data_IF_029464025712
#
_entry.id   IF_029464025712
#
_cell.length_a   1.000
_cell.length_b   1.000
_cell.length_c   1.000
_cell.angle_alpha   90.00
_cell.angle_beta   90.00
_cell.angle_gamma   90.00
#
_symmetry.space_group_name_H-M   'P 1'
#
loop_
_entity.id
_entity.type
_entity.pdbx_description
1 polymer ?
#
# COMPACT_ATOMS: atom_id res chain seq x y z
N UNK A 1 -21.52 60.80 -47.93
CA UNK A 1 -21.11 60.42 -46.72
C UNK A 1 -21.16 58.56 -45.91
N UNK A 2 -20.39 57.85 -46.02
CA UNK A 2 -21.30 56.33 -45.97
C UNK A 2 -19.78 56.65 -44.18
N UNK A 3 -20.50 56.32 -42.90
CA UNK A 3 -20.34 56.27 -41.76
C UNK A 3 -19.98 54.77 -41.29
N UNK A 4 -18.05 54.31 -41.91
CA UNK A 4 -17.68 52.99 -41.32
C UNK A 4 -18.03 52.88 -39.73
N UNK A 5 -18.80 51.66 -39.82
CA UNK A 5 -19.01 51.13 -37.94
C UNK A 5 -17.66 50.04 -37.71
N UNK A 6 -16.74 50.45 -36.87
CA UNK A 6 -15.66 49.13 -36.51
C UNK A 6 -16.78 48.09 -35.70
N UNK A 7 -16.40 46.82 -36.32
CA UNK A 7 -16.77 45.86 -35.51
C UNK A 7 -16.35 45.91 -33.89
N UNK A 8 -17.07 45.47 -32.94
CA UNK A 8 -16.69 45.37 -31.51
C UNK A 8 -16.23 43.98 -30.89
N UNK A 9 -15.05 44.76 -30.98
CA UNK A 9 -13.54 43.81 -30.41
C UNK A 9 -14.24 42.96 -29.10
N UNK A 10 -15.10 43.23 -28.34
CA UNK A 10 -15.50 42.52 -27.20
C UNK A 10 -16.07 41.34 -26.87
N UNK A 11 -15.47 40.29 -27.70
CA UNK A 11 -16.00 38.99 -27.76
C UNK A 11 -15.02 37.82 -27.53
N UNK A 12 -13.93 38.35 -27.55
CA UNK A 12 -11.69 37.14 -27.02
C UNK A 12 -11.90 37.68 -25.40
N UNK A 13 -12.09 38.27 -24.61
CA UNK A 13 -11.99 37.70 -23.40
C UNK A 13 -13.00 36.90 -22.62
N UNK A 14 -14.22 37.15 -22.94
CA UNK A 14 -14.77 36.15 -22.36
C UNK A 14 -14.74 34.61 -22.74
N UNK A 15 -14.19 34.47 -24.48
CA UNK A 15 -13.90 33.25 -24.35
C UNK A 15 -12.79 32.48 -23.99
N UNK A 16 -11.67 33.57 -23.29
CA UNK A 16 -10.45 33.17 -22.75
C UNK A 16 -10.92 32.57 -21.23
N UNK A 17 -11.75 33.55 -20.69
CA UNK A 17 -11.96 33.08 -19.29
C UNK A 17 -12.82 32.26 -19.05
N UNK A 18 -13.70 31.57 -19.97
CA UNK A 18 -14.44 30.58 -19.98
C UNK A 18 -13.33 29.22 -20.28
N UNK A 19 -12.64 29.29 -21.36
CA UNK A 19 -11.39 27.67 -21.65
C UNK A 19 -10.82 28.24 -19.92
N UNK A 20 -10.85 28.80 -19.95
CA UNK A 20 -9.62 28.73 -18.35
C UNK A 20 -10.09 28.48 -17.17
N UNK A 21 -11.79 28.44 -17.16
CA UNK A 21 -12.40 27.66 -16.01
C UNK A 21 -12.46 26.46 -16.17
N UNK A 22 -12.71 26.22 -17.64
CA UNK A 22 -13.20 24.27 -18.12
C UNK A 22 -11.74 23.64 -17.47
N UNK A 23 -10.38 24.51 -18.63
CA UNK A 23 -9.07 24.23 -17.83
C UNK A 23 -8.90 23.84 -16.47
N UNK A 24 -9.40 24.40 -16.13
CA UNK A 24 -9.22 24.62 -14.23
C UNK A 24 -10.32 23.60 -13.82
N UNK A 25 -11.36 23.47 -14.15
CA UNK A 25 -11.93 22.14 -13.75
C UNK A 25 -11.36 20.36 -13.91
N UNK A 26 -10.92 20.43 -15.40
CA UNK A 26 -10.11 19.74 -15.88
C UNK A 26 -9.46 18.95 -15.45
N UNK A 27 -8.56 20.06 -14.73
CA UNK A 27 -6.97 20.04 -14.03
C UNK A 27 -8.09 19.05 -12.74
N UNK A 28 -8.57 19.94 -11.75
CA UNK A 28 -9.38 18.94 -10.83
C UNK A 28 -10.08 17.85 -10.87
N UNK A 29 -10.38 17.56 -11.97
CA UNK A 29 -11.07 16.64 -12.17
C UNK A 29 -9.70 15.33 -12.44
N UNK A 30 -9.27 15.77 -12.82
CA UNK A 30 -7.96 14.39 -13.27
C UNK A 30 -7.02 14.52 -12.33
N UNK A 31 -6.97 15.50 -11.17
CA UNK A 31 -6.11 15.38 -9.84
C UNK A 31 -7.43 14.24 -9.23
N UNK A 32 -8.61 14.64 -8.72
CA UNK A 32 -9.34 13.88 -8.20
C UNK A 32 -9.79 12.47 -8.76
N UNK A 33 -9.54 12.29 -9.80
CA UNK A 33 -9.43 10.93 -10.44
C UNK A 33 -8.17 10.00 -10.60
N UNK A 34 -6.81 10.80 -9.89
CA UNK A 34 -5.75 10.35 -9.59
C UNK A 34 -5.72 9.95 -8.16
N UNK A 35 -6.16 11.06 -7.24
CA UNK A 35 -6.02 10.38 -6.23
C UNK A 35 -6.86 9.74 -5.66
N UNK A 36 -7.96 9.62 -6.10
CA UNK A 36 -9.31 8.56 -5.52
C UNK A 36 -9.65 7.56 -5.21
N UNK A 37 -8.53 6.51 -6.43
CA UNK A 37 -8.03 5.19 -5.85
C UNK A 37 -7.06 4.70 -4.99
N UNK A 38 -6.18 5.76 -4.17
CA UNK A 38 -5.11 5.74 -2.59
C UNK A 38 -6.23 5.75 -1.45
N UNK A 39 -6.40 4.52 -0.69
CA UNK A 39 -7.28 4.14 0.15
C UNK A 39 -6.66 5.02 1.40
N UNK A 40 -5.14 5.88 1.31
CA UNK A 40 -4.21 6.04 2.34
C UNK A 40 -4.22 7.67 2.00
N UNK A 41 -4.73 8.23 0.35
CA UNK A 41 -4.45 9.70 0.24
C UNK A 41 -5.54 10.72 1.19
N UNK A 42 -6.97 10.20 1.35
CA UNK A 42 -7.70 10.90 1.99
C UNK A 42 -7.76 11.14 3.45
N UNK A 43 -6.92 9.70 4.18
CA UNK A 43 -6.58 9.10 5.63
C UNK A 43 -5.44 9.63 6.35
N UNK A 44 -4.29 10.16 5.79
CA UNK A 44 -2.96 10.37 6.15
C UNK A 44 -3.07 11.84 7.33
N UNK A 45 -4.08 12.18 7.45
CA UNK A 45 -3.91 13.86 9.06
C UNK A 45 -3.47 14.87 7.83
N UNK A 46 -1.97 14.96 8.39
CA UNK A 46 -1.31 16.67 8.16
C UNK A 46 -0.21 15.59 7.16
N UNK A 47 -0.26 14.40 6.47
CA UNK A 47 1.08 14.10 5.20
C UNK A 47 -0.03 13.57 4.47
N UNK A 48 -0.17 14.51 3.23
CA UNK A 48 -1.05 13.63 2.09
C UNK A 48 0.35 13.50 1.17
N UNK A 49 0.27 12.15 0.81
CA UNK A 49 1.08 11.69 -0.34
C UNK A 49 0.60 11.56 -1.88
N UNK A 50 0.61 12.70 -2.70
CA UNK A 50 -0.32 12.94 -4.07
C UNK A 50 0.57 11.81 -4.83
N UNK A 51 1.47 11.09 -4.33
CA UNK A 51 2.11 10.13 -5.24
C UNK A 51 1.65 8.75 -5.30
N UNK A 52 0.44 7.97 -4.39
CA UNK A 52 -0.24 6.90 -4.49
C UNK A 52 1.10 5.73 -3.84
N UNK A 53 2.09 6.75 -3.12
CA UNK A 53 3.29 5.43 -2.07
C UNK A 53 2.51 6.12 -1.09
N UNK A 54 3.36 4.46 0.60
CA UNK A 54 2.55 4.86 1.39
C UNK A 54 3.54 3.69 2.15
N UNK A 55 3.96 4.31 3.12
CA UNK A 55 5.14 3.68 3.83
C UNK A 55 4.91 3.37 5.43
N UNK A 56 4.75 2.16 5.83
CA UNK A 56 4.07 1.57 6.85
C UNK A 56 4.76 0.62 7.80
N UNK A 57 4.63 0.50 8.96
CA UNK A 57 5.48 -0.75 9.90
C UNK A 57 4.60 -0.66 10.52
N UNK A 58 4.79 -1.61 11.89
CA UNK A 58 4.16 -2.06 12.73
C UNK A 58 4.58 -3.70 13.29
N UNK A 59 4.44 -4.50 14.14
CA UNK A 59 4.48 -5.40 15.28
C UNK A 59 3.37 -6.18 14.52
N UNK A 60 3.88 -7.68 14.04
CA UNK A 60 3.62 -9.11 13.64
C UNK A 60 3.43 -9.96 14.81
N UNK A 61 2.71 -10.56 15.39
CA UNK A 61 2.84 -11.61 16.23
C UNK A 61 1.96 -12.66 15.43
N UNK A 62 2.85 -13.84 14.77
CA UNK A 62 2.56 -14.95 14.50
C UNK A 62 1.72 -16.23 15.39
N UNK A 63 0.94 -16.87 14.89
CA UNK A 63 0.30 -18.25 15.30
C UNK A 63 1.30 -19.15 16.04
N UNK A 64 2.44 -19.17 15.65
CA UNK A 64 3.71 -20.28 15.99
C UNK A 64 4.15 -19.32 17.20
N UNK A 65 3.50 -18.14 18.04
CA UNK A 65 4.40 -17.50 19.28
C UNK A 65 5.20 -16.47 18.74
N UNK A 66 6.10 -16.41 17.91
CA UNK A 66 7.33 -15.76 17.33
C UNK A 66 6.64 -13.64 17.32
N UNK A 67 7.86 -13.07 17.76
CA UNK A 67 7.32 -11.35 17.18
C UNK A 67 8.27 -11.29 16.08
N UNK A 68 7.53 -10.24 15.25
CA UNK A 68 8.27 -9.46 13.93
C UNK A 68 8.04 -8.39 13.84
N UNK A 69 8.61 -7.57 13.04
CA UNK A 69 8.47 -5.79 12.93
C UNK A 69 8.33 -6.23 11.08
N UNK A 70 7.18 -5.87 10.55
CA UNK A 70 7.37 -5.50 9.25
C UNK A 70 7.18 -4.40 8.88
N UNK A 71 7.41 -3.62 8.11
CA UNK A 71 8.12 -2.30 7.03
C UNK A 71 7.39 -2.95 5.70
N UNK A 72 6.67 -2.26 5.40
CA UNK A 72 5.96 -2.00 3.91
C UNK A 72 5.92 -0.44 3.61
N UNK A 73 6.76 -0.66 1.65
CA UNK A 73 6.69 0.26 1.13
C UNK A 73 5.44 0.37 -0.06
N UNK A 74 4.56 0.67 -0.09
CA UNK A 74 3.58 0.40 -0.98
C UNK A 74 3.66 1.43 -1.97
N UNK A 75 3.06 1.06 -3.04
CA UNK A 75 3.05 2.04 -3.94
C UNK A 75 1.54 1.29 -4.66
N UNK A 76 0.28 2.51 -5.09
CA UNK A 76 -0.31 2.38 -5.47
C UNK A 76 -0.23 3.08 -7.26
N UNK A 77 -0.75 2.07 -8.30
CA UNK A 77 -1.23 2.71 -9.76
C UNK A 77 -2.38 2.51 -10.13
N UNK A 78 -2.95 3.32 -11.11
CA UNK A 78 -4.10 2.91 -12.02
C UNK A 78 -3.27 1.66 -12.61
N UNK A 79 -4.44 1.03 -11.79
CA UNK A 79 -4.47 -0.88 -12.65
C UNK A 79 -3.45 -0.29 -14.15
N UNK A 80 -2.82 -0.69 -14.77
CA UNK A 80 -2.15 -1.14 -16.17
C UNK A 80 -2.91 -3.07 -16.37
N UNK A 81 -4.09 -2.38 -16.60
CA UNK A 81 -5.51 -3.84 -16.75
C UNK A 81 -4.80 -4.84 -17.64
N UNK A 82 -3.51 -5.51 -17.36
CA UNK A 82 -2.63 -6.56 -18.40
C UNK A 82 -3.05 -7.45 -17.33
N UNK A 83 -3.64 -7.91 -17.38
CA UNK A 83 -4.09 -9.89 -16.89
C UNK A 83 -4.40 -10.35 -15.90
N UNK A 84 -5.43 -9.60 -14.89
CA UNK A 84 -6.31 -10.20 -13.88
C UNK A 84 -7.63 -10.01 -13.81
N UNK A 85 -8.04 -10.76 -14.85
CA UNK A 85 -9.71 -10.26 -14.46
C UNK A 85 -10.99 -11.27 -13.57
N UNK A 86 -10.09 -10.53 -12.65
CA UNK A 86 -11.86 -10.60 -11.93
C UNK A 86 -12.35 -9.73 -10.33
N UNK A 87 -11.53 -8.51 -11.12
CA UNK A 87 -12.54 -7.67 -10.36
C UNK A 87 -13.66 -6.90 -10.71
N UNK A 88 -14.83 -7.61 -10.71
CA UNK A 88 -16.06 -7.07 -11.16
C UNK A 88 -16.72 -5.70 -10.66
N UNK A 89 -17.10 -5.01 -11.33
CA UNK A 89 -17.79 -3.54 -10.77
C UNK A 89 -17.07 -3.21 -9.45
N UNK A 90 -15.94 -2.44 -9.79
CA UNK A 90 -15.73 -1.70 -8.57
C UNK A 90 -14.29 -1.55 -8.57
N UNK A 91 -13.24 -1.99 -9.46
CA UNK A 91 -12.01 -1.35 -9.64
C UNK A 91 -11.36 -2.05 -8.75
N UNK A 92 -10.29 -3.15 -9.65
CA UNK A 92 -8.24 -3.29 -8.12
C UNK A 92 -7.46 -2.40 -8.75
N UNK A 93 -7.23 -1.66 -7.74
CA UNK A 93 -5.79 -0.79 -7.92
C UNK A 93 -4.59 -1.97 -7.17
N UNK A 94 -4.07 -2.70 -8.68
CA UNK A 94 -2.57 -3.20 -8.26
C UNK A 94 -1.76 -2.13 -7.32
N UNK A 95 -0.91 -2.85 -6.05
CA UNK A 95 -0.37 -2.57 -5.59
C UNK A 95 1.20 -3.31 -5.33
N UNK A 96 1.82 -2.59 -5.96
CA UNK A 96 3.92 -3.14 -5.82
C UNK A 96 4.33 -2.06 -5.00
N UNK A 97 5.67 -2.98 -4.31
CA UNK A 97 6.65 -2.43 -4.01
C UNK A 97 7.67 -3.19 -3.06
N UNK A 98 7.91 -3.05 -1.90
CA UNK A 98 9.19 -3.86 -1.40
C UNK A 98 8.54 -3.85 0.31
N UNK A 99 8.84 -5.27 0.99
CA UNK A 99 8.55 -5.16 2.76
C UNK A 99 10.01 -5.60 2.94
N UNK A 100 10.25 -5.34 4.45
CA UNK A 100 11.00 -5.35 5.55
C UNK A 100 10.74 -6.02 6.27
N UNK A 101 11.33 -7.26 6.57
CA UNK A 101 11.01 -7.76 7.85
C UNK A 101 11.92 -7.87 8.76
N UNK A 102 12.38 -7.64 10.42
CA UNK A 102 12.62 -8.10 11.70
C UNK A 102 13.10 -8.58 12.51
N UNK A 103 13.39 -9.69 12.74
CA UNK A 103 12.82 -11.06 13.93
C UNK A 103 13.35 -10.72 14.91
N UNK A 104 12.60 -10.96 16.45
CA UNK A 104 13.46 -10.94 17.78
C UNK A 104 14.63 -11.20 17.94
N UNK A 105 15.70 -12.04 16.75
CA UNK A 105 16.80 -12.57 16.98
C UNK A 105 17.73 -11.22 15.88
N UNK A 106 16.98 -10.16 15.67
CA UNK A 106 18.32 -9.19 15.05
C UNK A 106 18.35 -9.69 13.65
N UNK A 107 17.74 -10.87 12.72
CA UNK A 107 17.71 -10.78 11.57
C UNK A 107 16.92 -10.01 10.49
N UNK A 108 17.17 -9.47 9.55
CA UNK A 108 16.52 -8.65 8.35
C UNK A 108 16.24 -9.84 7.15
N UNK A 109 15.04 -9.62 6.77
CA UNK A 109 14.88 -10.04 5.48
C UNK A 109 14.30 -8.74 4.43
N UNK A 110 14.40 -8.75 3.06
CA UNK A 110 13.85 -8.11 2.56
C UNK A 110 12.90 -8.78 1.16
N UNK A 111 11.34 -8.57 0.53
CA UNK A 111 10.73 -8.61 0.10
C UNK A 111 10.03 -8.01 -1.07
N UNK A 112 9.84 -9.36 -2.39
CA UNK A 112 9.22 -7.80 -3.45
C UNK A 112 8.03 -7.96 -2.56
N UNK A 113 7.12 -7.14 -3.10
CA UNK A 113 5.59 -6.91 -2.71
C UNK A 113 4.72 -6.88 -3.38
N UNK A 114 4.00 -7.69 -3.54
CA UNK A 114 2.70 -7.27 -4.41
C UNK A 114 0.83 -7.44 -3.53
N UNK A 115 0.07 -6.94 -4.28
CA UNK A 115 -0.83 -6.79 -4.18
C UNK A 115 -2.17 -6.37 -4.49
N UNK A 116 -3.26 -5.87 -4.34
CA UNK A 116 -4.38 -5.45 -4.69
C UNK A 116 -5.34 -4.83 -3.43
N UNK A 117 -6.10 -3.74 -4.14
CA UNK A 117 -7.01 -2.55 -2.95
C UNK A 117 -8.77 -2.55 -3.86
N UNK A 118 -8.98 -3.38 -3.07
CA UNK A 118 -10.69 -3.94 -3.65
C UNK A 118 -11.62 -2.83 -3.21
N UNK A 119 -12.67 -2.60 -3.73
CA UNK A 119 -13.38 -1.63 -3.70
C UNK A 119 -13.16 0.31 -3.38
N UNK A 120 -13.98 1.14 -4.15
CA UNK A 120 -13.92 2.17 -4.01
C UNK A 120 -14.63 2.55 -2.58
N UNK A 121 -14.42 3.31 -1.85
CA UNK A 121 -15.42 3.63 -0.58
C UNK A 121 -16.34 3.05 -0.07
N UNK A 122 -15.78 2.04 0.48
CA UNK A 122 -16.77 1.49 1.32
C UNK A 122 -17.38 2.35 2.64
N UNK A 123 -17.94 2.53 3.48
CA UNK A 123 -18.28 2.91 4.95
C UNK A 123 -17.30 2.42 6.05
N UNK A 124 -17.12 1.10 5.59
CA UNK A 124 -16.12 0.12 6.27
C UNK A 124 -14.42 -0.15 5.95
N UNK A 125 -14.02 0.77 5.19
CA UNK A 125 -12.65 0.70 4.60
C UNK A 125 -12.52 0.03 3.24
N UNK A 126 -11.69 0.26 3.04
CA UNK A 126 -10.93 -0.27 1.43
C UNK A 126 -10.25 -1.76 2.28
N UNK A 127 -10.55 -2.82 1.30
CA UNK A 127 -10.07 -4.37 1.51
C UNK A 127 -8.54 -4.11 0.45
N UNK A 128 -7.39 -4.61 1.23
CA UNK A 128 -6.24 -4.58 0.58
C UNK A 128 -5.74 -6.31 1.35
N UNK A 129 -5.27 -6.16 0.18
CA UNK A 129 -4.60 -8.16 -0.06
C UNK A 129 -2.83 -7.94 -0.25
N UNK A 130 -2.30 -8.38 0.01
CA UNK A 130 -0.52 -8.19 0.13
C UNK A 130 0.26 -9.25 0.17
N UNK A 131 1.20 -9.63 -0.78
CA UNK A 131 1.57 -11.03 -0.86
C UNK A 131 3.29 -10.55 -0.86
N UNK A 132 4.14 -11.24 0.14
CA UNK A 132 5.19 -11.07 -0.15
C UNK A 132 5.88 -12.37 -0.73
N UNK A 133 7.34 -12.13 -1.70
CA UNK A 133 7.43 -12.91 -2.34
C UNK A 133 9.10 -12.85 -2.43
N UNK A 134 9.82 -13.96 -2.59
CA UNK A 134 11.13 -13.55 -3.00
C UNK A 134 11.96 -13.91 -1.50
N UNK A 135 12.69 -12.81 -1.10
CA UNK A 135 13.46 -12.52 -0.11
C UNK A 135 14.84 -12.25 -0.14
N UNK A 136 15.86 -11.47 0.72
CA UNK A 136 17.07 -11.12 0.81
C UNK A 136 17.41 -11.51 2.22
N UNK A 137 18.21 -12.05 3.10
CA UNK A 137 19.47 -12.76 2.36
C UNK A 137 19.42 -13.88 2.21
N UNK A 138 18.10 -14.78 2.48
CA UNK A 138 17.23 -16.17 2.64
C UNK A 138 15.74 -15.95 1.94
N UNK A 139 16.12 -16.93 0.41
CA UNK A 139 14.42 -16.47 -0.38
C UNK A 139 13.68 -17.36 0.31
N UNK A 140 12.28 -17.06 0.32
CA UNK A 140 11.56 -18.25 0.21
C UNK A 140 11.45 -19.54 0.13
N UNK A 141 11.18 -20.53 0.06
CA UNK A 141 11.19 -21.52 -1.17
C UNK A 141 10.37 -21.43 -2.33
N UNK A 142 10.69 -22.03 -3.28
CA UNK A 142 10.08 -21.69 -4.71
C UNK A 142 8.46 -21.93 -4.47
N UNK A 143 7.50 -20.81 -4.97
CA UNK A 143 6.44 -21.08 -5.01
C UNK A 143 5.92 -20.61 -3.67
N UNK A 144 6.78 -20.55 -2.90
CA UNK A 144 5.86 -19.92 -1.31
C UNK A 144 5.92 -18.42 -1.53
N UNK A 145 4.56 -18.12 -1.31
CA UNK A 145 3.66 -16.44 -0.99
C UNK A 145 3.26 -16.33 0.20
N UNK A 146 3.64 -15.31 1.20
CA UNK A 146 3.24 -14.99 2.22
C UNK A 146 2.18 -14.21 2.07
N UNK A 147 0.92 -14.18 2.44
CA UNK A 147 -0.18 -13.17 1.74
C UNK A 147 -1.10 -12.69 3.42
N UNK A 148 -1.39 -11.09 3.58
CA UNK A 148 -2.20 -10.76 4.09
C UNK A 148 -3.39 -10.35 3.69
N UNK A 149 -4.54 -10.23 4.44
CA UNK A 149 -5.58 -9.20 3.81
C UNK A 149 -5.68 -8.13 5.09
N UNK A 150 -6.05 -6.99 4.90
CA UNK A 150 -6.75 -6.12 5.68
C UNK A 150 -7.80 -5.45 5.36
N UNK A 151 -8.01 -4.31 6.31
CA UNK A 151 -8.84 -3.14 5.92
C UNK A 151 -8.16 -1.45 6.52
N UNK A 152 -8.17 -0.71 5.35
CA UNK A 152 -8.04 0.52 5.89
C UNK A 152 -8.86 0.96 6.97
N UNK A 153 -8.31 1.74 8.36
CA UNK A 153 -9.34 2.83 9.05
C UNK A 153 -7.98 3.35 8.99
N UNK A 154 -8.49 4.89 8.22
CA UNK A 154 -7.54 5.86 8.09
C UNK A 154 -6.33 5.50 7.65
N UNK A 155 -4.76 6.23 8.81
CA UNK A 155 -3.60 6.15 8.46
C UNK A 155 -3.15 4.69 8.31
N UNK A 156 -3.74 3.70 9.39
CA UNK A 156 -3.55 2.41 9.63
C UNK A 156 -4.15 1.48 9.02
N UNK A 157 -3.51 0.67 8.86
CA UNK A 157 -3.37 -1.14 7.97
C UNK A 157 -3.71 -2.53 8.99
N UNK A 158 -4.55 -2.40 10.05
CA UNK A 158 -4.53 -4.22 10.48
C UNK A 158 -4.90 -4.68 9.19
N UNK A 159 -3.46 -6.25 9.08
CA UNK A 159 -3.66 -6.89 8.35
C UNK A 159 -3.46 -8.36 9.32
N UNK A 160 -3.63 -9.04 8.70
CA UNK A 160 -4.06 -10.74 9.21
C UNK A 160 -3.34 -11.67 8.15
N UNK A 161 -2.59 -12.33 8.05
CA UNK A 161 -2.29 -14.20 7.73
C UNK A 161 -3.54 -14.38 6.60
N UNK A 162 -3.10 -14.76 5.85
CA UNK A 162 -3.89 -15.74 4.81
C UNK A 162 -3.66 -16.78 4.68
N UNK A 163 -4.31 -18.13 5.55
CA UNK A 163 -3.65 -19.32 5.38
C UNK A 163 -2.71 -19.94 5.89
N UNK A 164 -2.55 -19.21 7.23
CA UNK A 164 -1.26 -19.14 7.84
C UNK A 164 0.22 -19.05 7.12
N UNK A 165 -0.02 -18.46 6.10
CA UNK A 165 1.43 -18.85 5.24
C UNK A 165 2.46 -18.27 6.03
N UNK A 166 2.38 -17.22 6.99
CA UNK A 166 3.37 -15.87 7.40
C UNK A 166 4.04 -17.22 8.70
N UNK A 167 3.10 -17.81 9.29
CA UNK A 167 3.58 -18.92 10.47
C UNK A 167 3.92 -20.67 10.03
N UNK A 168 3.96 -20.27 8.56
CA UNK A 168 4.73 -21.84 8.23
C UNK A 168 5.48 -21.22 7.17
N UNK A 169 5.52 -19.85 6.92
CA UNK A 169 6.81 -19.77 6.34
C UNK A 169 8.33 -19.26 7.61
N UNK A 170 8.03 -18.83 8.73
CA UNK A 170 8.91 -18.30 10.03
C UNK A 170 8.60 -19.58 10.92
N UNK A 171 9.69 -19.20 11.25
CA UNK A 171 10.18 -20.29 12.93
C UNK A 171 9.75 -19.49 14.18
N UNK A 172 9.55 -19.49 15.11
CA UNK A 172 9.06 -18.85 16.17
C UNK A 172 10.91 -17.67 16.64
N UNK A 173 11.59 -18.35 15.79
CA UNK A 173 12.82 -17.43 16.30
C UNK A 173 12.97 -16.77 14.66
N UNK A 174 12.58 -16.77 13.94
CA UNK A 174 12.57 -15.98 12.77
C UNK A 174 12.89 -16.59 11.37
N UNK A 175 13.88 -17.98 11.38
CA UNK A 175 14.68 -18.32 10.49
C UNK A 175 13.31 -18.95 9.20
N UNK A 176 13.58 -18.64 8.27
CA UNK A 176 12.75 -18.98 6.75
C UNK A 176 12.61 -20.83 6.80
N UNK A 177 11.78 -21.19 6.86
CA UNK A 177 11.26 -23.01 6.93
C UNK A 177 11.78 -23.08 5.76
N UNK A 178 12.24 -24.56 5.27
CA UNK A 178 12.67 -25.07 4.32
C UNK A 178 11.30 -26.04 3.72
N UNK A 179 10.71 -26.36 4.61
CA UNK A 179 9.66 -27.30 4.36
C UNK A 179 8.78 -26.96 4.78
N UNK A 180 7.04 -27.39 4.48
CA UNK A 180 5.89 -26.88 4.52
C UNK A 180 5.84 -28.07 6.00
N UNK A 181 5.24 -26.82 7.08
CA UNK A 181 4.89 -27.32 8.59
C UNK A 181 4.08 -27.89 8.61
N UNK A 182 3.02 -29.20 8.93
CA UNK A 182 1.77 -29.16 9.13
C UNK A 182 1.15 -29.21 10.80
N UNK A 183 2.10 -27.91 11.03
CA UNK A 183 1.80 -27.26 12.39
C UNK A 183 0.24 -26.41 12.31
N UNK A 184 -0.68 -27.06 13.20
CA UNK A 184 -1.55 -25.91 12.79
C UNK A 184 -1.05 -24.70 13.97
N UNK A 185 -0.55 -24.01 13.36
CA UNK A 185 -0.59 -22.75 14.03
C UNK A 185 -1.36 -21.68 13.36
N UNK A 186 -1.90 -20.71 14.35
CA UNK A 186 -2.92 -19.88 13.85
C UNK A 186 -2.43 -18.47 13.16
N UNK A 187 -3.23 -18.06 12.57
CA UNK A 187 -3.12 -16.57 11.53
C UNK A 187 -2.12 -15.52 12.48
N UNK A 188 -0.91 -15.12 11.60
CA UNK A 188 -0.38 -13.78 11.80
C UNK A 188 -0.97 -12.86 11.85
N UNK A 189 -0.60 -12.08 12.77
CA UNK A 189 -1.64 -10.70 13.07
C UNK A 189 -0.64 -9.52 12.77
N UNK A 190 -1.22 -8.24 12.84
CA UNK A 190 -0.36 -7.09 12.78
C UNK A 190 -0.96 -5.83 12.55
N UNK A 191 -0.68 -4.74 12.78
CA UNK A 191 -1.41 -3.49 12.68
C UNK A 191 -0.03 -2.40 12.27
N UNK A 192 -0.33 -2.49 10.89
CA UNK A 192 1.14 -1.06 10.16
C UNK A 192 0.42 -0.18 10.53
N UNK A 193 1.28 0.71 11.01
CA UNK A 193 0.95 2.29 10.80
C UNK A 193 2.09 3.59 9.95
N UNK A 194 1.39 4.42 9.41
CA UNK A 194 2.12 5.37 8.35
C UNK A 194 3.37 5.72 9.26
N UNK A 195 5.11 5.38 9.12
CA UNK A 195 6.18 5.84 9.30
C UNK A 195 7.34 5.18 8.53
N UNK A 196 8.47 6.02 8.48
CA UNK A 196 9.90 6.12 7.80
C UNK A 196 10.67 4.44 8.05
N UNK A 197 10.82 4.15 7.56
CA UNK A 197 12.26 3.42 7.28
C UNK A 197 13.24 3.53 8.33
N UNK A 198 13.54 4.60 8.60
CA UNK A 198 14.43 5.17 10.22
C UNK A 198 14.02 4.57 11.27
N UNK A 199 12.38 5.04 11.10
CA UNK A 199 11.44 4.35 12.07
C UNK A 199 11.40 2.89 12.68
N UNK A 200 11.47 2.46 11.27
CA UNK A 200 10.95 1.18 11.36
C UNK A 200 12.61 0.47 12.10
N UNK A 201 13.93 1.01 11.09
CA UNK A 201 15.41 0.72 11.68
C UNK A 201 15.41 0.63 13.29
N UNK A 202 15.21 1.56 13.63
CA UNK A 202 14.78 2.12 15.37
C UNK A 202 14.59 1.26 15.98
N UNK A 203 13.24 0.95 15.93
CA UNK A 203 12.27 -0.19 16.49
C UNK A 203 12.55 -1.78 16.14
N UNK A 204 13.35 -2.47 15.01
CA UNK A 204 13.96 -3.32 14.99
C UNK A 204 15.21 -3.47 15.75
N UNK A 205 16.14 -2.66 15.71
CA UNK A 205 17.26 -2.86 17.05
C UNK A 205 17.07 -2.57 18.22
N UNK A 206 15.59 -2.22 18.61
CA UNK A 206 14.73 -2.35 20.41
C UNK A 206 14.07 -3.32 19.82
N UNK A 207 13.31 -3.89 19.08
CA UNK A 207 13.02 -5.65 19.30
C UNK A 207 14.29 -6.79 19.54
N UNK A 208 15.45 -6.61 18.65
CA UNK A 208 16.76 -7.06 18.87
C UNK A 208 17.58 -6.90 20.17
N UNK A 209 16.95 -5.95 20.63
CA UNK A 209 17.65 -5.64 22.06
C UNK A 209 18.83 -5.23 22.05
N UNK A 210 19.09 -4.32 21.08
CA UNK A 210 19.87 -3.83 20.62
C UNK A 210 20.17 -2.49 21.42
N UNK A 211 21.30 -1.64 21.78
CA UNK A 211 20.74 -0.14 22.05
C UNK A 211 20.33 0.88 20.29
N UNK A 212 19.42 1.81 20.81
CA UNK A 212 19.23 2.64 19.78
C UNK A 212 20.07 3.09 19.00
#
# INVERSE_FOLDING_TARGET
MRASRKPASKDRSGRRYIALRLLLILIVVLLGLYVLPTPWAFHMGSKFSPVGEWDGYGPIQAGNGGHYLLYTHLRGGLANNHGHASCSFGGCDTLTGAAQLCTQGGQHYTFDLTGAVHGWYTTNGSRTDIALTGGKPKPLPHGWVVAFHGVWHGAVLPITDTDNSFSEAFTPSGAIRTTSSTAHTGPARGTLRYGSVTSFDRACRALAGQPP
#
